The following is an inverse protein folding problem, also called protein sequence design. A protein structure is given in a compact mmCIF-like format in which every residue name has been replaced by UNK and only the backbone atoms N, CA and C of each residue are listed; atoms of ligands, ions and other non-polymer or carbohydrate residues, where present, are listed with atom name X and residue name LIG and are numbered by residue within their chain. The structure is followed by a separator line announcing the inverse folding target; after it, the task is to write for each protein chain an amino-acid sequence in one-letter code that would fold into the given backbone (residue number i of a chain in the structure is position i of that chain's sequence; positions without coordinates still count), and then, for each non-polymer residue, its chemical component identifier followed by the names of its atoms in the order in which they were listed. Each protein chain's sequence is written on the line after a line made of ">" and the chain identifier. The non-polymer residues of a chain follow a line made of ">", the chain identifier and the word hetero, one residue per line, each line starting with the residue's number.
data_IF_042343253626
#
_entry.id   IF_042343253626
#
_cell.length_a   1.000
_cell.length_b   1.000
_cell.length_c   1.000
_cell.angle_alpha   90.00
_cell.angle_beta   90.00
_cell.angle_gamma   90.00
#
_symmetry.space_group_name_H-M   'P 1'
#
loop_
_entity.id
_entity.type
_entity.pdbx_description
1 polymer ?
#
# COMPACT_ATOMS: atom_id res chain seq x y z
N UNK A 1 21.46 7.69 -7.82
CA UNK A 1 20.08 7.17 -7.27
C UNK A 1 19.51 5.71 -7.27
N UNK A 2 19.11 5.02 -6.52
CA UNK A 2 17.50 4.00 -6.58
C UNK A 2 16.79 4.74 -7.48
N UNK A 3 16.16 4.43 -8.24
CA UNK A 3 14.62 4.88 -8.52
C UNK A 3 13.38 4.84 -7.63
N UNK A 4 13.44 4.08 -6.79
CA UNK A 4 12.43 4.35 -5.33
C UNK A 4 12.76 5.59 -4.83
N UNK A 5 13.88 5.72 -4.43
CA UNK A 5 14.26 7.29 -3.82
C UNK A 5 14.08 8.73 -4.40
N UNK A 6 14.03 8.25 -6.13
CA UNK A 6 13.62 9.74 -6.90
C UNK A 6 12.35 9.58 -6.83
N UNK A 7 11.69 8.52 -7.05
CA UNK A 7 9.96 8.68 -6.58
C UNK A 7 9.66 9.60 -5.45
N UNK A 8 10.31 9.06 -4.14
CA UNK A 8 10.00 9.36 -2.72
C UNK A 8 10.58 11.13 -2.91
N UNK A 9 11.77 11.31 -3.65
CA UNK A 9 11.81 12.86 -3.09
C UNK A 9 11.04 13.72 -4.00
N UNK A 10 10.58 13.09 -5.44
CA UNK A 10 9.55 13.79 -6.05
C UNK A 10 8.19 13.58 -5.59
N UNK A 11 7.50 12.78 -4.56
CA UNK A 11 6.73 13.19 -3.77
C UNK A 11 6.69 14.39 -2.55
N UNK A 12 7.74 13.86 -1.98
CA UNK A 12 7.86 15.16 -0.94
C UNK A 12 8.42 16.35 -1.67
N UNK A 13 8.84 16.97 -2.65
CA UNK A 13 8.96 17.61 -3.36
C UNK A 13 7.73 18.66 -4.03
N UNK A 14 6.48 18.03 -3.55
CA UNK A 14 5.06 17.85 -4.13
C UNK A 14 5.00 18.10 -5.96
N UNK A 15 6.28 17.46 -6.50
CA UNK A 15 6.19 17.42 -7.60
C UNK A 15 5.63 15.63 -8.46
N UNK A 16 5.16 15.06 -7.86
CA UNK A 16 4.40 13.90 -7.83
C UNK A 16 3.55 13.41 -8.51
N UNK A 17 3.07 13.64 -9.87
CA UNK A 17 1.63 13.91 -10.82
C UNK A 17 1.48 12.12 -10.87
N UNK A 18 2.34 11.62 -10.55
CA UNK A 18 2.22 9.87 -10.75
C UNK A 18 2.47 9.16 -9.38
N UNK A 19 2.06 9.86 -8.25
CA UNK A 19 1.93 9.42 -7.29
C UNK A 19 1.24 7.47 -6.79
N UNK A 20 0.37 7.49 -7.57
CA UNK A 20 -0.45 6.68 -7.73
C UNK A 20 0.27 5.34 -8.22
N UNK A 21 1.21 5.74 -9.31
CA UNK A 21 2.17 4.45 -9.87
C UNK A 21 3.33 3.66 -8.43
N UNK A 22 3.16 4.27 -7.62
CA UNK A 22 4.21 3.61 -6.06
C UNK A 22 3.62 3.69 -5.11
N UNK A 23 2.66 4.06 -4.77
CA UNK A 23 2.08 4.44 -3.68
C UNK A 23 0.85 4.25 -4.02
N UNK A 24 0.13 3.10 -2.47
CA UNK A 24 -0.71 2.10 -2.81
C UNK A 24 0.29 1.08 -2.55
N UNK A 25 -1.21 0.06 -3.10
CA UNK A 25 -0.43 -1.49 -3.51
C UNK A 25 0.07 -1.97 -5.14
N UNK A 26 0.88 -2.35 -5.19
CA UNK A 26 1.39 -3.43 -6.80
C UNK A 26 1.75 -4.20 -6.68
N UNK A 27 1.60 -5.30 -7.97
CA UNK A 27 2.50 -6.45 -7.79
C UNK A 27 3.87 -6.09 -8.17
N UNK A 28 4.54 -7.18 -6.97
CA UNK A 28 6.49 -6.84 -7.78
C UNK A 28 6.44 -8.34 -7.28
N UNK A 29 8.37 -8.59 -8.02
CA UNK A 29 8.62 -9.68 -7.64
C UNK A 29 10.54 -9.66 -7.85
N UNK A 30 10.50 -9.94 -5.98
CA UNK A 30 11.78 -10.04 -5.45
C UNK A 30 12.29 -11.13 -5.17
N UNK A 31 13.28 -11.34 -4.82
CA UNK A 31 13.86 -12.48 -4.86
C UNK A 31 13.18 -14.15 -5.03
N UNK A 32 12.96 -13.72 -6.48
CA UNK A 32 12.42 -14.68 -7.21
C UNK A 32 10.73 -14.95 -6.68
N UNK A 33 10.54 -14.41 -5.90
CA UNK A 33 8.93 -14.64 -5.21
C UNK A 33 7.99 -13.45 -5.88
N UNK A 34 7.15 -13.89 -6.92
CA UNK A 34 5.71 -12.81 -6.66
C UNK A 34 4.88 -12.42 -5.87
N UNK A 35 4.32 -10.80 -5.25
CA UNK A 35 3.91 -10.77 -4.31
C UNK A 35 3.36 -9.33 -4.48
N UNK A 36 2.60 -8.76 -3.89
CA UNK A 36 2.30 -7.08 -3.44
C UNK A 36 4.04 -6.34 -2.61
N UNK A 37 3.83 -5.55 -2.57
CA UNK A 37 4.56 -4.06 -2.42
C UNK A 37 3.05 -3.24 -1.35
N UNK A 38 3.19 -2.62 -0.52
CA UNK A 38 2.22 -1.64 -0.11
C UNK A 38 2.91 -0.52 0.20
N UNK A 39 2.42 0.19 -0.07
CA UNK A 39 3.08 1.80 0.39
C UNK A 39 2.08 2.92 1.07
N UNK A 40 2.59 3.54 2.06
CA UNK A 40 1.55 4.75 2.25
C UNK A 40 2.36 6.00 2.68
N UNK A 41 1.69 7.04 2.71
CA UNK A 41 2.58 8.45 3.50
C UNK A 41 1.68 8.34 4.78
N UNK A 42 2.77 8.34 5.98
CA UNK A 42 2.01 8.72 7.11
C UNK A 42 3.29 9.17 8.26
N UNK A 43 3.72 10.35 8.37
CA UNK A 43 4.42 11.13 8.27
C UNK A 43 4.98 11.08 10.45
N UNK A 44 3.39 10.75 10.99
CA UNK A 44 3.38 11.05 12.31
C UNK A 44 3.20 9.95 12.93
N UNK A 45 2.94 8.17 12.43
CA UNK A 45 2.98 7.04 12.50
C UNK A 45 3.75 6.60 13.60
N UNK A 46 3.86 6.20 14.64
CA UNK A 46 4.77 5.43 15.18
C UNK A 46 5.09 3.94 14.45
N UNK A 47 4.38 3.25 14.22
CA UNK A 47 4.28 2.11 13.99
C UNK A 47 2.98 1.90 12.61
N UNK A 48 3.36 0.94 11.77
CA UNK A 48 2.05 0.55 10.79
C UNK A 48 2.65 -1.08 10.10
N UNK A 49 1.26 -1.74 10.16
CA UNK A 49 1.28 -2.83 9.56
C UNK A 49 0.03 -2.87 8.56
N UNK A 50 0.41 -4.07 7.51
CA UNK A 50 -0.73 -4.29 6.54
C UNK A 50 -1.56 -5.37 7.34
N UNK A 51 -2.59 -5.12 7.06
CA UNK A 51 -3.22 -6.83 7.94
C UNK A 51 -4.72 -6.59 6.87
N UNK A 52 -5.16 -7.91 6.19
CA UNK A 52 -6.02 -8.20 5.54
C UNK A 52 -5.99 -9.67 5.56
N UNK A 53 -7.16 -10.33 4.63
CA UNK A 53 -7.51 -11.23 3.99
C UNK A 53 -6.28 -13.05 4.21
N UNK A 54 -5.39 -12.44 3.32
CA UNK A 54 -3.70 -13.03 3.73
C UNK A 54 -3.07 -13.15 4.53
N UNK A 55 -3.23 -12.58 5.65
CA UNK A 55 -2.65 -12.74 6.81
C UNK A 55 -3.44 -13.00 8.00
N UNK A 56 -4.82 -12.68 8.04
CA UNK A 56 -5.44 -13.32 9.36
C UNK A 56 -6.11 -12.18 9.73
N UNK A 57 -5.55 -11.16 9.14
CA UNK A 57 -5.71 -9.71 10.13
C UNK A 57 -5.10 -9.23 10.84
N UNK A 58 -3.58 -10.49 10.98
CA UNK A 58 -2.83 -10.21 12.06
C UNK A 58 -1.55 -9.11 11.91
N UNK A 59 -1.67 -7.97 13.16
CA UNK A 59 -0.50 -7.14 12.51
C UNK A 59 0.94 -7.12 12.62
N UNK A 60 1.24 -8.59 12.99
CA UNK A 60 2.39 -8.58 13.89
C UNK A 60 2.89 -9.49 12.32
N UNK A 61 2.48 -9.94 11.34
CA UNK A 61 2.71 -10.95 10.37
C UNK A 61 3.20 -9.93 9.00
N UNK A 62 2.94 -8.71 9.13
CA UNK A 62 3.25 -7.84 7.76
C UNK A 62 3.56 -6.23 8.27
N UNK A 63 4.31 -6.19 8.84
CA UNK A 63 5.37 -4.78 9.24
C UNK A 63 5.80 -4.16 8.63
N UNK A 64 5.13 -2.97 8.53
CA UNK A 64 5.91 -1.91 7.43
C UNK A 64 7.19 -1.44 8.04
N UNK A 65 8.22 -1.31 7.22
CA UNK A 65 9.64 -0.51 7.79
C UNK A 65 9.20 1.19 6.76
N UNK A 66 10.01 2.02 7.25
CA UNK A 66 10.38 3.32 6.51
C UNK A 66 11.70 3.14 5.45
N UNK A 67 10.88 3.96 4.20
CA UNK A 67 11.67 4.08 2.68
C UNK A 67 12.00 5.30 3.10
N UNK A 68 11.61 6.06 3.60
CA UNK A 68 11.24 7.64 3.24
C UNK A 68 11.06 8.66 4.26
N UNK A 69 11.06 9.67 4.52
CA UNK A 69 10.85 10.46 5.57
C UNK A 69 9.07 10.66 5.34
N UNK A 70 8.00 9.43 6.65
CA UNK A 70 6.93 9.07 6.67
C UNK A 70 6.64 8.09 5.38
N UNK A 71 7.25 7.67 4.58
CA UNK A 71 6.88 6.72 3.79
C UNK A 71 7.04 4.88 4.02
N UNK A 72 6.21 4.26 4.48
CA UNK A 72 6.08 2.91 5.04
C UNK A 72 6.29 2.13 3.41
N UNK A 73 6.58 1.06 3.98
CA UNK A 73 6.61 -0.13 2.95
C UNK A 73 6.74 -1.36 3.39
N UNK A 74 5.85 -2.64 2.96
CA UNK A 74 5.86 -3.44 3.48
C UNK A 74 5.50 -4.37 2.11
N UNK A 75 6.00 -5.97 2.39
CA UNK A 75 6.38 -6.58 0.71
C UNK A 75 5.31 -7.99 1.58
N UNK A 76 4.31 -8.21 0.97
CA UNK A 76 3.88 -9.55 1.49
C UNK A 76 3.64 -10.63 0.05
N UNK A 77 4.23 -11.92 -0.23
CA UNK A 77 4.08 -13.02 -1.07
C UNK A 77 3.31 -14.04 -1.11
N UNK A 78 2.27 -13.70 0.20
CA UNK A 78 1.14 -14.26 0.12
C UNK A 78 -0.13 -13.40 -0.15
N UNK A 79 -0.08 -12.06 -0.64
CA UNK A 79 -1.45 -11.58 -1.05
C UNK A 79 -1.60 -11.61 -2.28
N UNK A 80 -2.89 -11.78 -2.42
CA UNK A 80 -3.79 -12.03 -3.84
C UNK A 80 -4.47 -11.39 -4.53
N UNK A 81 -4.77 -11.27 -5.65
CA UNK A 81 -6.16 -10.43 -6.11
C UNK A 81 -6.81 -10.94 -5.69
N UNK A 82 -8.26 -9.95 -5.32
CA UNK A 82 -9.66 -9.94 -4.93
C UNK A 82 -9.51 -9.72 -2.95
N UNK A 83 -8.18 -9.81 -2.41
CA UNK A 83 -8.26 -10.06 -1.25
C UNK A 83 -8.56 -8.80 -0.56
N UNK A 84 -9.25 -8.37 0.25
CA UNK A 84 -8.99 -6.92 1.14
C UNK A 84 -8.40 -6.95 2.00
N UNK A 85 -7.61 -5.69 2.36
CA UNK A 85 -6.80 -5.58 3.32
C UNK A 85 -6.97 -3.78 3.63
N UNK A 86 -6.55 -3.18 5.14
CA UNK A 86 -6.35 -2.32 5.45
C UNK A 86 -4.66 -1.57 6.04
N UNK A 87 -4.72 -0.77 6.68
CA UNK A 87 -2.92 -0.07 7.30
C UNK A 87 -3.44 -0.25 8.67
N UNK A 88 -2.95 -1.08 9.79
CA UNK A 88 -3.30 -0.73 10.97
C UNK A 88 -2.07 0.04 11.60
N UNK A 89 -2.36 1.32 12.19
CA UNK A 89 -1.57 1.93 11.94
C UNK A 89 -1.56 2.52 13.99
N UNK A 90 -0.10 2.63 14.73
CA UNK A 90 0.02 3.20 16.08
C UNK A 90 0.05 4.73 15.95
N UNK A 91 -0.81 5.45 16.11
CA UNK A 91 -1.05 6.94 15.97
C UNK A 91 0.16 7.57 16.50
N UNK A 92 0.39 8.90 16.96
CA UNK A 92 1.14 9.85 17.84
C UNK A 92 0.86 9.95 18.80
N UNK A 93 -0.46 9.40 19.49
CA UNK A 93 -1.24 9.85 20.76
C UNK A 93 -1.19 8.34 21.23
N UNK A 94 -0.09 7.24 20.65
CA UNK A 94 -0.46 5.78 20.98
C UNK A 94 -1.71 5.07 20.56
N UNK A 95 -2.90 5.78 20.31
CA UNK A 95 -4.06 4.58 19.76
C UNK A 95 -3.36 3.90 18.28
N UNK A 96 -4.40 2.88 18.33
CA UNK A 96 -4.35 2.21 17.09
C UNK A 96 -5.33 2.74 16.29
N UNK A 97 -5.72 2.28 14.49
CA UNK A 97 -6.56 2.45 14.04
C UNK A 97 -6.53 1.77 13.02
N UNK A 98 -7.82 1.37 12.59
CA UNK A 98 -7.61 0.89 10.91
C UNK A 98 -8.13 1.61 10.07
N UNK A 99 -6.88 1.57 8.74
CA UNK A 99 -7.49 3.03 7.66
C UNK A 99 -7.24 2.34 6.34
N UNK A 100 -8.52 2.62 5.37
CA UNK A 100 -8.56 1.98 4.13
C UNK A 100 -7.11 3.40 3.40
N UNK A 101 -6.45 1.96 2.61
CA UNK A 101 -5.64 2.84 1.43
C UNK A 101 -5.87 3.82 0.79
N UNK A 102 -5.13 4.90 1.19
CA UNK A 102 -5.53 6.20 0.58
C UNK A 102 -5.07 6.71 -0.66
N UNK A 103 -4.36 5.42 -1.18
CA UNK A 103 -4.13 5.24 -2.91
C UNK A 103 -5.04 3.57 -3.11
N UNK A 104 -5.75 3.30 -2.27
CA UNK A 104 -6.50 1.94 -3.30
C UNK A 104 -7.04 2.24 -4.75
N UNK A 105 -7.47 1.22 -5.46
CA UNK A 105 -7.69 1.32 -6.56
C UNK A 105 -9.35 0.80 -6.40
N UNK A 106 -9.65 -0.03 -5.55
CA UNK A 106 -10.88 -0.60 -4.96
C UNK A 106 -11.21 -0.41 -3.61
N UNK A 107 -12.65 -0.67 -3.22
CA UNK A 107 -13.31 -0.92 -2.19
C UNK A 107 -14.21 -1.60 -2.02
N UNK A 108 -14.11 -2.71 -0.85
CA UNK A 108 -15.41 -3.48 -0.55
C UNK A 108 -16.48 -2.49 -0.65
N UNK A 109 -17.95 -3.07 -1.08
CA UNK A 109 -19.12 -2.58 -0.63
C UNK A 109 -19.37 -2.69 0.15
N UNK A 110 -20.21 -1.46 0.64
CA UNK A 110 -20.72 -1.04 2.00
C UNK A 110 -21.58 -1.87 2.69
N UNK A 111 -21.40 -2.39 3.73
CA UNK A 111 -20.47 -1.96 5.08
C UNK A 111 -19.45 -1.45 5.39
N UNK A 112 -18.15 -2.36 3.96
CA UNK A 112 -16.96 -2.67 4.21
C UNK A 112 -16.17 -1.36 3.58
N UNK A 113 -15.63 -1.13 4.47
CA UNK A 113 -14.22 -0.01 4.55
C UNK A 113 -12.75 -0.80 3.73
N UNK A 114 -12.90 -2.05 3.72
CA UNK A 114 -11.60 -2.26 3.29
C UNK A 114 -10.88 -2.08 1.50
N UNK A 115 -9.73 -1.93 1.82
CA UNK A 115 -9.38 -1.72 0.08
C UNK A 115 -9.43 -2.94 -0.54
N UNK A 116 -9.98 -3.13 -1.91
CA UNK A 116 -9.40 -4.50 -2.30
C UNK A 116 -8.41 -4.77 -3.06
N UNK A 117 -7.85 -5.67 -3.53
CA UNK A 117 -6.50 -5.38 -4.50
C UNK A 117 -7.04 -6.28 -5.96
N UNK A 118 -6.93 -5.13 -6.83
CA UNK A 118 -7.59 -5.70 -8.17
C UNK A 118 -6.65 -5.00 -9.16
N UNK A 119 -6.62 -5.83 -10.70
CA UNK A 119 -5.45 -5.39 -11.79
C UNK A 119 -6.54 -4.25 -12.11
N UNK A 120 -5.19 -3.28 -12.42
CA UNK A 120 -5.63 -2.49 -13.85
C UNK A 120 -5.61 -2.70 -15.12
N UNK A 121 -5.79 -4.29 -15.58
CA UNK A 121 -5.39 -4.85 -17.03
C UNK A 121 -6.89 -4.38 -18.10
N UNK A 122 -7.96 -3.66 -17.94
CA UNK A 122 -8.98 -3.43 -19.25
C UNK A 122 -8.22 -3.06 -20.17
N UNK A 123 -7.99 -3.51 -21.49
CA UNK A 123 -8.08 -3.11 -22.92
C UNK A 123 -9.29 -2.62 -23.33
N UNK A 124 -8.87 -0.89 -23.51
CA UNK A 124 -9.78 -0.03 -24.01
C UNK A 124 -9.57 0.15 -25.57
N UNK A 125 -10.63 -0.26 -26.18
CA UNK A 125 -10.51 -0.35 -27.81
C UNK A 125 -11.66 0.86 -28.33
N UNK A 126 -11.57 1.99 -27.78
CA UNK A 126 -11.65 3.47 -27.85
C UNK A 126 -10.70 4.13 -29.07
N UNK A 127 -9.44 3.47 -29.53
CA UNK A 127 -8.18 3.60 -30.09
C UNK A 127 -9.03 4.12 -31.63
N UNK A 128 -8.99 5.32 -31.80
CA UNK A 128 -9.20 6.21 -32.93
C UNK A 128 -9.00 5.58 -34.42
#
# INVERSE_FOLDING_TARGET
>A
MNKMQEQCNRFHAGKSVDAYRFMGYHPVRTNGKSGYVFRVFAPHAKSIAVVGDFNFWNPEDTPMKKISPGIWEAFSYVAKKNQCYKYYIKRADGAYAYKTDPYGFACEALPGTSTQIVDLDFVWTDSK
#
